data_IF_298804686927
#
_entry.id   IF_298804686927
#
_cell.length_a   1.000
_cell.length_b   1.000
_cell.length_c   1.000
_cell.angle_alpha   90.00
_cell.angle_beta   90.00
_cell.angle_gamma   90.00
#
_symmetry.space_group_name_H-M   'P 1'
#
loop_
_entity.id
_entity.type
_entity.pdbx_description
1 polymer ?
#
# COMPACT_ATOMS: atom_id res chain seq x y z
N UNK A 1 27.28 15.71 8.23
CA UNK A 1 26.34 15.99 7.25
C UNK A 1 25.38 15.14 7.63
N UNK A 2 24.13 15.93 7.45
CA UNK A 2 23.11 14.81 8.58
C UNK A 2 21.94 14.85 7.20
N UNK A 3 21.94 12.95 7.51
CA UNK A 3 21.00 12.79 6.63
C UNK A 3 19.54 12.86 7.15
N UNK A 4 18.58 13.30 6.43
CA UNK A 4 17.56 13.79 6.83
C UNK A 4 16.37 12.39 6.96
N UNK A 5 15.49 12.68 7.75
CA UNK A 5 15.05 11.07 8.07
C UNK A 5 14.73 10.29 7.02
N UNK A 6 14.57 8.90 7.76
CA UNK A 6 13.72 7.98 7.01
C UNK A 6 13.24 8.14 5.90
N UNK A 7 13.96 7.65 4.71
CA UNK A 7 13.26 7.06 3.58
C UNK A 7 13.06 5.85 3.27
N UNK A 8 11.35 5.94 3.37
CA UNK A 8 10.24 4.66 3.48
C UNK A 8 10.43 4.49 1.48
N UNK A 9 11.55 3.67 1.14
CA UNK A 9 11.53 3.50 0.15
C UNK A 9 10.54 2.71 -0.78
N UNK A 10 9.64 3.66 -1.55
CA UNK A 10 7.91 3.32 -2.00
C UNK A 10 8.06 1.91 -2.83
N UNK A 11 6.93 1.20 -2.60
CA UNK A 11 7.02 -0.46 -3.54
C UNK A 11 7.50 0.20 -4.90
N UNK A 12 7.91 -1.04 -5.47
CA UNK A 12 8.22 -0.90 -6.85
C UNK A 12 6.76 -0.28 -7.35
N UNK A 13 6.15 -0.87 -7.82
CA UNK A 13 4.88 -0.82 -8.45
C UNK A 13 4.05 0.09 -7.65
N UNK A 14 3.75 1.64 -6.92
CA UNK A 14 2.95 1.76 -5.79
C UNK A 14 1.45 1.72 -6.31
N UNK A 15 1.33 2.24 -7.81
CA UNK A 15 -0.65 1.97 -7.80
C UNK A 15 -0.53 0.42 -8.07
N UNK A 16 -0.22 -0.61 -8.45
CA UNK A 16 -0.51 -1.52 -8.75
C UNK A 16 -0.91 -2.26 -7.19
N UNK A 17 0.35 -2.10 -6.49
CA UNK A 17 0.79 -2.77 -4.80
C UNK A 17 -0.29 -1.87 -4.26
N UNK A 18 -1.47 -0.84 -4.26
CA UNK A 18 -1.61 -0.51 -4.37
C UNK A 18 -3.55 -1.32 -4.28
N UNK A 19 -3.86 -1.34 -5.13
CA UNK A 19 -4.68 -2.33 -5.76
C UNK A 19 -4.54 -3.83 -5.30
N UNK A 20 -3.56 -4.11 -5.36
CA UNK A 20 -3.23 -5.83 -4.55
C UNK A 20 -3.78 -5.58 -3.07
N UNK A 21 -3.28 -4.44 -2.37
CA UNK A 21 -3.69 -4.19 -0.77
C UNK A 21 -4.72 -4.27 -0.75
N UNK A 22 -5.41 -3.15 -1.53
CA UNK A 22 -6.91 -3.33 -1.79
C UNK A 22 -7.63 -4.15 -1.61
N UNK A 23 -7.68 -5.05 -2.37
CA UNK A 23 -8.08 -6.38 -2.25
C UNK A 23 -7.95 -7.72 -1.73
N UNK A 24 -6.79 -7.91 -1.57
CA UNK A 24 -6.28 -9.11 -0.14
C UNK A 24 -5.93 -8.51 1.09
N UNK A 25 -6.54 -7.82 1.28
CA UNK A 25 -5.94 -7.28 2.90
C UNK A 25 -7.32 -6.63 3.92
N UNK A 26 -7.01 -6.31 5.10
CA UNK A 26 -8.41 -5.41 5.92
C UNK A 26 -7.51 -4.19 6.14
N UNK A 27 -6.09 -3.34 5.59
CA UNK A 27 -5.79 -2.72 5.72
C UNK A 27 -6.60 -1.55 5.63
N UNK A 28 -6.02 -0.46 6.28
CA UNK A 28 -7.42 0.79 5.96
C UNK A 28 -6.36 1.63 4.84
N UNK A 29 -6.85 2.82 4.39
CA UNK A 29 -6.40 3.19 2.98
C UNK A 29 -5.37 4.44 3.20
N UNK A 30 -5.16 5.01 4.59
CA UNK A 30 -4.34 5.71 5.65
C UNK A 30 -3.11 4.61 5.42
N UNK A 31 -3.08 3.12 6.04
CA UNK A 31 -1.99 2.25 6.07
C UNK A 31 -1.62 2.31 4.71
N UNK A 32 -2.43 1.88 3.83
CA UNK A 32 -2.11 1.24 2.54
C UNK A 32 -1.48 3.08 1.77
N UNK A 33 -1.85 4.59 1.66
CA UNK A 33 -1.29 5.47 1.49
C UNK A 33 -0.04 5.29 2.17
N UNK A 34 0.05 5.24 3.14
CA UNK A 34 1.63 5.36 3.84
C UNK A 34 2.43 4.49 3.22
N UNK A 35 2.08 3.59 3.21
CA UNK A 35 2.95 2.42 2.53
C UNK A 35 3.34 2.55 1.26
N UNK A 36 2.31 2.97 0.21
CA UNK A 36 2.30 3.15 -1.36
C UNK A 36 3.01 4.94 -1.57
N UNK A 37 2.95 5.75 -0.52
CA UNK A 37 3.07 7.34 -1.04
C UNK A 37 2.05 7.54 -1.50
N UNK A 38 0.95 7.67 -1.25
CA UNK A 38 -0.33 7.95 -1.62
C UNK A 38 -1.24 8.57 -0.74
N UNK A 39 -1.89 9.98 -0.94
CA UNK A 39 -3.26 10.28 0.32
C UNK A 39 -4.00 9.01 0.02
N UNK A 40 -4.70 8.95 1.21
CA UNK A 40 -6.29 8.35 1.55
C UNK A 40 -7.63 8.42 0.41
N UNK A 41 -7.36 9.67 0.22
CA UNK A 41 -8.23 10.02 -1.28
C UNK A 41 -7.76 8.99 -2.22
N UNK A 42 -6.46 9.25 -2.81
CA UNK A 42 -6.00 8.47 -4.08
C UNK A 42 -6.56 6.99 -3.85
N UNK A 43 -6.26 6.61 -2.63
CA UNK A 43 -6.18 5.07 -2.37
C UNK A 43 -7.45 5.00 -2.50
N UNK A 44 -8.75 5.50 -2.22
CA UNK A 44 -10.22 5.64 -2.17
C UNK A 44 -10.54 5.26 -3.43
N UNK A 45 -10.05 6.67 -4.63
CA UNK A 45 -10.37 6.42 -6.00
C UNK A 45 -9.86 5.27 -6.89
N UNK A 46 -8.34 4.50 -6.20
CA UNK A 46 -8.25 3.46 -6.77
C UNK A 46 -9.45 2.14 -6.30
N UNK A 47 -9.64 1.99 -4.92
CA UNK A 47 -10.87 1.38 -5.07
C UNK A 47 -11.96 1.17 -5.31
N UNK A 48 -12.49 2.73 -5.32
CA UNK A 48 -13.54 2.63 -6.27
C UNK A 48 -13.32 2.58 -7.81
N UNK A 49 -12.34 1.97 -8.13
CA UNK A 49 -12.29 1.74 -9.53
C UNK A 49 -12.16 2.52 -10.50
N UNK A 50 -11.78 4.06 -10.33
CA UNK A 50 -11.74 5.69 -10.86
C UNK A 50 -10.44 5.18 -11.63
N UNK A 51 -9.48 5.05 -10.95
CA UNK A 51 -8.32 5.49 -11.46
C UNK A 51 -7.14 4.07 -11.96
N UNK A 52 -7.85 3.36 -11.74
CA UNK A 52 -6.98 1.62 -12.00
C UNK A 52 -7.82 0.32 -12.52
N UNK A 53 -9.02 0.93 -13.61
CA UNK A 53 -9.98 -0.29 -14.05
C UNK A 53 -8.83 -0.99 -14.80
N UNK A 54 -9.15 -2.02 -14.92
CA UNK A 54 -8.38 -3.70 -15.34
C UNK A 54 -6.99 -3.42 -15.00
N UNK A 55 -6.54 -2.56 -13.78
CA UNK A 55 -5.01 -2.80 -13.59
C UNK A 55 -4.67 -4.40 -12.57
N UNK A 56 -4.22 -5.26 -13.02
CA UNK A 56 -3.69 -6.28 -12.43
C UNK A 56 -2.62 -5.74 -11.10
N UNK A 57 -3.10 -6.00 -9.56
CA UNK A 57 -2.53 -6.07 -8.48
C UNK A 57 -1.14 -6.30 -8.38
N UNK A 58 -0.27 -6.16 -7.99
CA UNK A 58 1.06 -6.24 -8.24
C UNK A 58 1.46 -6.61 -6.25
N UNK A 59 1.83 -7.77 -5.95
CA UNK A 59 1.72 -8.41 -4.56
C UNK A 59 3.42 -8.25 -3.97
N UNK A 60 2.83 -7.39 -3.39
CA UNK A 60 4.00 -7.36 -2.04
C UNK A 60 4.80 -7.72 -1.36
N UNK A 61 4.19 -9.23 -1.20
CA UNK A 61 4.75 -10.42 -0.57
C UNK A 61 5.89 -10.61 -1.10
N UNK A 62 4.92 -11.45 -2.56
CA UNK A 62 5.76 -12.35 -3.27
C UNK A 62 7.48 -11.72 -3.74
N UNK A 63 7.69 -10.25 -3.95
CA UNK A 63 8.91 -9.64 -4.20
C UNK A 63 9.25 -9.41 -2.66
N UNK A 64 8.93 -9.57 -1.98
CA UNK A 64 9.69 -9.54 -0.38
C UNK A 64 9.52 -7.71 0.35
N UNK A 65 8.86 -6.99 -0.41
CA UNK A 65 8.69 -5.71 -0.03
C UNK A 65 7.63 -5.47 1.10
N UNK A 66 7.05 -6.29 1.61
CA UNK A 66 6.38 -7.07 3.01
C UNK A 66 6.53 -8.29 3.10
N UNK A 67 5.88 -8.21 4.40
CA UNK A 67 5.50 -10.00 5.15
C UNK A 67 4.07 -9.84 4.83
N UNK A 68 4.17 -11.15 5.35
CA UNK A 68 2.23 -10.83 6.16
C UNK A 68 2.23 -11.15 7.45
N UNK A 69 3.00 -11.44 8.20
CA UNK A 69 3.02 -11.15 9.76
C UNK A 69 3.10 -9.24 9.82
N UNK A 70 3.90 -8.65 9.20
CA UNK A 70 3.82 -7.38 8.86
C UNK A 70 2.23 -6.60 8.49
N UNK A 71 1.46 -7.17 7.60
CA UNK A 71 -0.26 -7.48 7.08
C UNK A 71 -1.09 -7.14 8.12
N UNK A 72 -0.99 -8.37 9.35
CA UNK A 72 -1.61 -8.76 10.39
C UNK A 72 -1.49 -8.04 11.82
N UNK A 73 -0.23 -7.33 11.48
CA UNK A 73 0.01 -6.86 12.85
C UNK A 73 -0.66 -5.27 12.42
N UNK A 74 -0.76 -4.93 11.14
CA UNK A 74 -0.88 -3.50 10.95
C UNK A 74 -2.75 -3.45 10.79
N UNK A 75 -3.10 -4.95 10.04
CA UNK A 75 -4.61 -4.96 10.60
C UNK A 75 -5.45 -5.31 11.90
N UNK A 76 -4.58 -5.81 12.48
CA UNK A 76 -5.23 -5.52 14.17
C UNK A 76 -4.84 -3.96 14.72
N UNK A 77 -4.13 -3.20 14.18
CA UNK A 77 -4.25 -1.63 14.69
C UNK A 77 -4.40 -0.55 13.41
N UNK A 78 -5.72 -0.28 13.09
CA UNK A 78 -6.37 0.14 12.41
C UNK A 78 -6.68 1.90 12.77
N UNK A 79 -6.18 2.41 13.98
CA UNK A 79 -6.25 3.63 14.56
C UNK A 79 -4.92 4.55 13.92
#
# INVERSE_FOLDING_TARGET
MARKGTESTKPLMPKATAVWLIENTGLTFRQIGAFCGFHELEVQSIADDEVAIGMVGYDPIVNGQLTKEEIERCESDPA
#
